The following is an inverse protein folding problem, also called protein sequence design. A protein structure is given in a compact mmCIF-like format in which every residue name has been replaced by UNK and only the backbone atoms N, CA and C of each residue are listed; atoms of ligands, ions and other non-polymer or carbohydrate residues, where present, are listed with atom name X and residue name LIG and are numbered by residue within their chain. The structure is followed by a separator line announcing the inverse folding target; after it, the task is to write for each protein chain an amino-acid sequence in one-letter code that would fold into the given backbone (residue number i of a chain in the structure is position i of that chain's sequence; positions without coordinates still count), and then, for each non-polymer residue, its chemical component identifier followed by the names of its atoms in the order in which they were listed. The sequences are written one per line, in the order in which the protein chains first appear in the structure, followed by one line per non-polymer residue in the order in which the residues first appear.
data_IF_738788949585
#
_entry.id   IF_738788949585
#
_cell.length_a   1.000
_cell.length_b   1.000
_cell.length_c   1.000
_cell.angle_alpha   90.00
_cell.angle_beta   90.00
_cell.angle_gamma   90.00
#
_symmetry.space_group_name_H-M   'P 1'
#
loop_
_entity.id
_entity.type
_entity.pdbx_description
1 polymer ?
#
# COMPACT_ATOMS: atom_id res chain seq x y z
N UNK A 1 22.91 12.10 -25.86
CA UNK A 1 22.52 10.60 -26.17
C UNK A 1 21.03 10.42 -25.75
N UNK A 2 20.24 10.28 -27.03
CA UNK A 2 19.03 10.68 -27.42
C UNK A 2 18.18 8.93 -26.95
N UNK A 3 16.86 9.23 -25.99
CA UNK A 3 16.47 7.63 -25.78
C UNK A 3 14.99 7.70 -26.43
N UNK A 4 15.03 6.71 -27.33
CA UNK A 4 14.36 6.84 -28.55
C UNK A 4 13.28 6.31 -27.66
N UNK A 5 11.91 7.02 -27.58
CA UNK A 5 10.51 6.40 -27.34
C UNK A 5 10.34 5.24 -27.62
N UNK A 6 10.01 4.15 -27.56
CA UNK A 6 9.41 2.86 -27.86
C UNK A 6 7.66 3.07 -28.06
N UNK A 7 7.15 3.42 -28.85
CA UNK A 7 6.00 3.57 -29.06
C UNK A 7 5.69 2.30 -29.03
N UNK A 8 4.32 1.59 -28.16
CA UNK A 8 4.15 0.35 -28.13
C UNK A 8 2.45 0.79 -28.96
N UNK A 9 2.35 -0.34 -30.01
CA UNK A 9 1.22 0.02 -31.03
C UNK A 9 -0.31 -0.28 -29.57
N UNK A 10 -1.04 0.38 -30.03
CA UNK A 10 -2.82 -0.37 -29.34
C UNK A 10 -2.40 -1.83 -29.85
N UNK A 11 -3.49 -2.50 -28.94
CA UNK A 11 -3.73 -3.95 -28.99
C UNK A 11 -4.52 -4.33 -30.47
N UNK A 12 -3.36 -5.37 -30.96
CA UNK A 12 -4.86 -5.75 -32.30
C UNK A 12 -5.43 -6.91 -31.78
N UNK A 13 -6.65 -6.62 -32.06
CA UNK A 13 -8.07 -7.95 -32.02
C UNK A 13 -7.55 -8.72 -32.68
N UNK A 14 -6.77 -9.75 -32.67
CA UNK A 14 -5.97 -11.04 -33.37
C UNK A 14 -7.38 -11.87 -33.63
N UNK A 15 -7.95 -11.93 -35.21
CA UNK A 15 -8.73 -12.93 -36.05
C UNK A 15 -8.07 -14.30 -35.32
N UNK A 16 -9.11 -15.28 -35.51
CA UNK A 16 -8.81 -16.92 -34.58
C UNK A 16 -8.24 -17.70 -35.94
N UNK A 17 -7.01 -18.23 -36.06
CA UNK A 17 -6.51 -18.79 -36.99
C UNK A 17 -5.21 -20.10 -35.92
N UNK A 18 -6.21 -20.86 -35.47
CA UNK A 18 -5.31 -22.46 -35.16
C UNK A 18 -4.01 -22.10 -34.64
N UNK A 19 -3.83 -21.45 -32.88
CA UNK A 19 -2.68 -21.77 -32.22
C UNK A 19 -3.16 -22.48 -30.91
N UNK A 20 -2.04 -23.27 -30.87
CA UNK A 20 -1.54 -24.35 -29.49
C UNK A 20 -2.05 -23.20 -28.13
N UNK A 21 -3.00 -23.87 -27.30
CA UNK A 21 -3.31 -22.74 -25.99
C UNK A 21 -2.18 -23.16 -25.42
N UNK A 22 -1.41 -21.75 -25.69
CA UNK A 22 -0.63 -21.34 -24.25
C UNK A 22 -1.17 -21.27 -23.20
N UNK A 23 -0.71 -22.23 -22.34
CA UNK A 23 -1.51 -21.93 -20.61
C UNK A 23 -0.59 -20.84 -20.16
N UNK A 24 -1.03 -19.96 -20.02
CA UNK A 24 -0.67 -18.82 -18.97
C UNK A 24 -0.69 -19.32 -17.95
N UNK A 25 0.74 -19.45 -17.44
CA UNK A 25 0.81 -19.53 -15.93
C UNK A 25 0.64 -18.81 -14.87
N UNK A 26 0.74 -17.48 -15.06
CA UNK A 26 0.97 -16.47 -13.92
C UNK A 26 0.61 -15.62 -15.00
N UNK A 27 -0.18 -14.03 -14.61
CA UNK A 27 -0.15 -12.92 -15.10
C UNK A 27 0.22 -11.49 -14.43
N UNK A 28 1.07 -10.73 -14.75
CA UNK A 28 0.83 -9.21 -14.07
C UNK A 28 0.60 -7.76 -14.24
N UNK A 29 -0.05 -7.19 -13.98
CA UNK A 29 -0.79 -6.07 -14.09
C UNK A 29 0.33 -5.02 -14.02
N UNK A 30 1.05 -3.96 -14.94
CA UNK A 30 2.07 -3.09 -14.68
C UNK A 30 0.61 -1.60 -14.65
N UNK A 31 0.85 -0.94 -13.24
CA UNK A 31 -0.21 0.37 -13.46
C UNK A 31 1.37 1.58 -13.87
N UNK A 32 0.76 2.33 -14.81
CA UNK A 32 2.04 3.53 -14.40
C UNK A 32 1.87 4.63 -13.09
N UNK A 33 3.08 4.05 -12.34
CA UNK A 33 3.12 5.03 -11.10
C UNK A 33 2.99 6.21 -11.46
N UNK A 34 1.62 7.06 -10.93
CA UNK A 34 1.36 8.52 -11.64
C UNK A 34 1.84 9.38 -10.37
N UNK A 35 2.09 8.80 -9.30
CA UNK A 35 2.74 10.18 -7.88
C UNK A 35 4.43 8.97 -7.13
N UNK A 36 5.14 9.56 -6.89
CA UNK A 36 6.60 9.43 -6.17
C UNK A 36 7.08 10.31 -5.79
N UNK A 37 7.10 9.83 -4.52
CA UNK A 37 7.80 11.14 -3.27
C UNK A 37 9.50 11.28 -4.15
N UNK A 38 9.67 9.86 -3.88
CA UNK A 38 11.43 10.27 -4.08
C UNK A 38 11.46 8.85 -4.94
N UNK A 39 13.01 9.14 -5.99
CA UNK A 39 13.52 8.29 -6.75
C UNK A 39 13.61 7.14 -6.35
N UNK A 40 13.26 6.03 -6.87
CA UNK A 40 13.76 4.58 -7.36
C UNK A 40 15.22 4.44 -6.48
N UNK A 41 15.54 3.25 -5.38
CA UNK A 41 16.64 3.08 -4.83
C UNK A 41 16.93 2.16 -5.78
N UNK A 42 18.22 1.59 -6.14
CA UNK A 42 18.94 0.62 -6.23
C UNK A 42 18.99 -0.37 -5.05
N UNK A 43 18.59 -2.00 -4.80
CA UNK A 43 18.60 -2.64 -3.76
C UNK A 43 20.18 -3.28 -3.90
N UNK A 44 20.59 -3.30 -2.19
CA UNK A 44 22.07 -3.56 -2.52
C UNK A 44 22.55 -5.04 -2.90
N UNK A 45 21.17 -5.96 -3.25
CA UNK A 45 21.53 -6.91 -3.05
C UNK A 45 20.89 -7.58 -4.72
N UNK A 46 20.57 -7.34 -5.31
CA UNK A 46 20.54 -6.83 -6.39
C UNK A 46 20.17 -5.91 -7.88
N UNK A 47 20.06 -6.14 -8.90
CA UNK A 47 19.70 -4.73 -9.65
C UNK A 47 18.80 -4.78 -9.98
N UNK A 48 17.71 -4.66 -8.86
CA UNK A 48 16.58 -4.34 -9.17
C UNK A 48 16.00 -3.65 -8.25
N UNK A 49 15.60 -2.44 -8.89
CA UNK A 49 15.01 -0.96 -8.02
C UNK A 49 13.71 -1.13 -7.55
N UNK A 50 14.13 -0.68 -6.13
CA UNK A 50 13.05 -0.69 -4.76
C UNK A 50 12.45 0.88 -4.93
N UNK A 51 11.10 1.18 -4.52
CA UNK A 51 10.66 2.21 -3.57
C UNK A 51 11.67 2.52 -2.90
N UNK A 52 11.66 4.47 -2.32
CA UNK A 52 12.25 5.07 -1.09
C UNK A 52 11.34 4.39 -0.32
N UNK A 53 11.86 4.31 0.79
CA UNK A 53 11.57 4.31 2.03
C UNK A 53 9.78 5.20 2.43
N UNK A 54 10.09 6.09 2.09
CA UNK A 54 9.20 7.47 1.72
C UNK A 54 8.09 7.30 1.07
N UNK A 55 8.13 6.35 -0.34
CA UNK A 55 7.25 6.08 -1.33
C UNK A 55 6.62 4.47 -0.13
N UNK A 56 7.38 3.83 0.05
CA UNK A 56 6.53 2.72 0.45
C UNK A 56 5.76 2.81 1.95
N UNK A 57 6.14 3.81 2.47
CA UNK A 57 5.41 4.26 3.85
C UNK A 57 3.92 5.03 3.37
N UNK A 58 4.20 5.84 2.25
CA UNK A 58 2.89 6.96 1.76
C UNK A 58 1.96 5.27 1.28
N UNK A 59 2.89 4.82 -0.11
CA UNK A 59 1.85 4.33 -0.22
C UNK A 59 0.72 3.27 0.50
N UNK A 60 1.56 2.53 1.72
CA UNK A 60 0.60 1.90 2.65
C UNK A 60 -0.05 2.55 3.64
N UNK A 61 -0.03 3.74 3.65
CA UNK A 61 -1.03 5.28 4.19
C UNK A 61 -2.22 4.77 3.04
N UNK A 62 -1.51 4.84 1.75
CA UNK A 62 -2.70 5.10 1.30
C UNK A 62 -3.70 4.32 0.62
N UNK A 63 -3.63 2.68 0.90
CA UNK A 63 -4.23 1.48 0.69
C UNK A 63 -4.97 1.16 2.08
N UNK A 64 -4.17 1.37 3.39
CA UNK A 64 -4.78 2.09 4.66
C UNK A 64 -6.18 2.70 4.56
N UNK A 65 -5.84 3.73 4.12
CA UNK A 65 -7.14 4.62 4.09
C UNK A 65 -8.17 4.31 2.74
N UNK A 66 -7.82 4.21 1.67
CA UNK A 66 -8.92 3.39 0.53
C UNK A 66 -9.38 2.11 0.86
N UNK A 67 -8.40 0.96 1.20
CA UNK A 67 -8.87 -0.06 1.67
C UNK A 67 -9.01 -1.08 2.73
N UNK A 68 -8.34 -0.21 3.94
CA UNK A 68 -7.93 -0.47 4.95
C UNK A 68 -7.88 -2.26 5.35
N UNK A 69 -7.06 -2.44 4.45
CA UNK A 69 -6.43 -4.14 4.82
C UNK A 69 -5.65 -4.20 5.58
N UNK A 70 -5.83 -5.27 6.81
CA UNK A 70 -5.43 -5.64 8.16
C UNK A 70 -3.11 -5.55 7.83
N UNK A 71 -2.63 -6.13 6.93
CA UNK A 71 -1.48 -6.74 7.08
C UNK A 71 -0.79 -4.90 6.52
N UNK A 72 -1.88 -3.77 5.75
CA UNK A 72 -1.18 -2.50 6.14
C UNK A 72 -1.50 -1.59 7.34
N UNK A 73 -2.06 -2.16 8.46
CA UNK A 73 -2.39 -1.46 9.27
C UNK A 73 -0.39 -2.37 10.00
N UNK A 74 -1.12 -3.75 10.44
CA UNK A 74 0.06 -4.21 11.00
C UNK A 74 1.92 -3.76 10.28
N UNK A 75 1.71 -3.83 9.13
CA UNK A 75 3.12 -3.01 8.51
C UNK A 75 3.12 -1.43 8.77
N UNK A 76 2.59 -0.57 9.44
CA UNK A 76 2.60 0.79 9.72
C UNK A 76 2.90 0.91 11.25
N UNK A 77 2.40 -0.41 11.92
CA UNK A 77 2.59 -0.31 13.24
C UNK A 77 3.62 -0.85 13.63
N UNK A 78 4.66 -2.09 12.72
CA UNK A 78 5.73 -2.51 13.09
C UNK A 78 7.12 -1.25 12.56
N UNK A 79 6.71 -0.89 11.71
CA UNK A 79 7.54 0.29 10.98
C UNK A 79 7.98 1.50 12.11
N UNK A 80 6.85 1.73 12.58
CA UNK A 80 6.66 2.57 13.84
C UNK A 80 7.08 2.76 15.44
N UNK A 81 6.66 1.14 15.62
CA UNK A 81 7.68 0.46 16.87
C UNK A 81 9.03 0.10 16.35
N UNK A 82 9.59 -0.13 15.32
CA UNK A 82 10.78 -0.03 15.16
C UNK A 82 11.57 1.12 14.92
N UNK A 83 10.72 2.55 15.35
CA UNK A 83 11.78 3.48 15.23
C UNK A 83 12.28 4.33 13.61
N UNK A 84 11.42 3.42 12.81
CA UNK A 84 11.96 4.20 11.41
C UNK A 84 11.44 5.12 10.69
N UNK A 85 10.15 5.55 11.85
CA UNK A 85 9.21 6.26 11.52
C UNK A 85 8.29 6.63 12.93
N UNK A 86 7.66 8.00 12.87
CA UNK A 86 6.28 8.09 13.70
C UNK A 86 4.74 8.33 13.11
N UNK A 87 4.22 7.76 13.60
CA UNK A 87 2.67 7.87 13.65
C UNK A 87 2.45 9.49 12.46
N UNK A 88 3.01 10.53 13.04
CA UNK A 88 2.87 11.71 12.23
C UNK A 88 3.86 12.23 11.19
N UNK A 89 4.59 11.30 10.94
CA UNK A 89 5.16 11.06 9.66
C UNK A 89 4.68 10.41 8.30
N UNK A 90 4.11 9.64 8.97
CA UNK A 90 2.96 8.46 7.93
C UNK A 90 2.43 9.76 7.47
N UNK A 91 1.57 9.80 8.27
CA UNK A 91 0.63 10.84 8.14
C UNK A 91 0.76 12.59 6.98
N UNK A 92 2.06 12.73 7.40
CA UNK A 92 2.59 13.66 6.50
C UNK A 92 3.12 13.44 5.27
N UNK A 93 3.74 12.09 4.98
CA UNK A 93 3.66 11.36 3.94
C UNK A 93 3.26 10.87 2.68
N UNK A 94 1.72 10.67 3.24
CA UNK A 94 0.62 10.46 2.65
C UNK A 94 0.08 11.89 2.03
N UNK A 95 0.27 13.00 2.72
CA UNK A 95 -0.59 14.49 2.84
C UNK A 95 0.54 14.49 1.12
N UNK A 96 1.85 14.53 1.33
CA UNK A 96 2.38 14.83 0.32
C UNK A 96 1.97 14.28 -1.01
N UNK A 97 2.25 12.95 -0.99
CA UNK A 97 1.72 12.02 -1.85
C UNK A 97 -0.19 12.42 -2.43
N UNK A 98 -0.43 12.54 -2.15
CA UNK A 98 -1.81 13.09 -2.39
C UNK A 98 -2.37 14.35 -2.95
N UNK A 99 -0.90 15.26 -2.49
CA UNK A 99 -0.93 16.32 -3.05
C UNK A 99 -0.37 16.47 -4.71
N UNK A 100 0.44 15.45 -4.91
CA UNK A 100 1.23 15.01 -6.01
C UNK A 100 -0.11 14.33 -7.26
N UNK A 101 -0.72 13.37 -6.92
CA UNK A 101 -2.16 13.40 -7.29
C UNK A 101 -2.69 13.72 -7.69
N UNK A 102 -2.70 15.42 -6.79
CA UNK A 102 -4.31 16.29 -6.82
C UNK A 102 -5.56 15.43 -6.27
N UNK A 103 -5.29 14.60 -5.68
CA UNK A 103 -6.24 13.96 -4.70
C UNK A 103 -6.58 14.13 -3.79
N UNK A 104 -7.91 13.94 -2.88
CA UNK A 104 -8.28 14.46 -1.90
C UNK A 104 -7.29 14.51 -0.70
N UNK A 105 -7.01 15.65 0.21
CA UNK A 105 -6.04 15.40 0.80
C UNK A 105 -6.45 15.85 2.45
N UNK A 106 -7.85 15.47 2.60
CA UNK A 106 -8.78 16.25 3.95
C UNK A 106 -8.39 14.57 5.15
N UNK A 107 -7.57 15.03 5.89
CA UNK A 107 -7.49 14.57 7.20
C UNK A 107 -8.48 13.82 8.02
N UNK A 108 -9.11 14.83 8.15
CA UNK A 108 -10.18 14.60 8.90
C UNK A 108 -11.37 13.43 8.28
N UNK A 109 -11.63 13.39 7.08
CA UNK A 109 -12.34 12.11 6.19
C UNK A 109 -11.35 11.28 6.11
N UNK A 110 -9.80 11.05 5.60
CA UNK A 110 -9.08 10.09 5.45
C UNK A 110 -8.66 9.27 7.10
N UNK A 111 -9.04 9.97 8.36
CA UNK A 111 -9.05 9.74 9.92
C UNK A 111 -9.89 8.44 10.27
N UNK A 112 -11.37 9.31 9.81
CA UNK A 112 -12.69 8.58 9.83
C UNK A 112 -12.56 7.35 9.08
N UNK A 113 -12.06 7.41 8.02
CA UNK A 113 -12.22 5.90 7.00
C UNK A 113 -11.29 4.96 7.21
N UNK A 114 -10.31 5.14 8.33
CA UNK A 114 -9.56 4.58 8.94
C UNK A 114 -10.13 3.62 10.38
N UNK A 115 -10.98 4.52 11.04
CA UNK A 115 -11.64 4.00 12.14
C UNK A 115 -12.78 3.22 11.57
N UNK A 116 -13.18 3.78 10.84
CA UNK A 116 -14.30 2.93 10.51
C UNK A 116 -13.94 1.19 9.54
N UNK A 117 -12.45 1.37 9.35
CA UNK A 117 -12.22 -0.02 8.38
C UNK A 117 -11.41 -0.95 9.92
N UNK A 118 -10.93 0.28 10.86
CA UNK A 118 -11.14 -0.79 12.35
C UNK A 118 -12.37 -1.27 12.60
N UNK A 119 -13.18 -0.54 13.45
CA UNK A 119 -14.68 -1.14 13.74
C UNK A 119 -14.95 -2.17 13.03
N UNK A 120 -14.92 -1.99 11.38
CA UNK A 120 -15.39 -3.27 10.18
C UNK A 120 -14.01 -4.66 10.56
N UNK A 121 -13.02 -4.20 10.84
CA UNK A 121 -12.13 -5.07 11.11
C UNK A 121 -12.29 -6.30 12.70
N UNK A 122 -12.62 -5.50 13.55
CA UNK A 122 -12.92 -5.98 15.03
C UNK A 122 -14.22 -6.49 15.14
N UNK A 123 -15.14 -6.30 14.36
CA UNK A 123 -16.66 -7.33 14.37
C UNK A 123 -16.23 -8.20 13.61
N UNK A 124 -15.22 -8.46 12.23
CA UNK A 124 -15.15 -9.61 11.47
C UNK A 124 -14.31 -10.83 12.79
N UNK A 125 -13.33 -10.01 13.65
CA UNK A 125 -12.44 -10.80 14.20
C UNK A 125 -12.52 -10.34 15.66
N UNK A 126 -13.97 -10.64 16.31
CA UNK A 126 -13.89 -10.31 17.83
C UNK A 126 -12.51 -10.50 18.93
N UNK A 127 -11.86 -9.44 19.35
CA UNK A 127 -11.04 -9.65 20.44
C UNK A 127 -11.37 -11.02 21.26
N UNK A 128 -12.74 -11.12 21.36
CA UNK A 128 -13.27 -12.05 22.49
C UNK A 128 -13.45 -13.44 22.17
N UNK A 129 -12.93 -13.36 20.59
CA UNK A 129 -12.98 -15.35 19.94
C UNK A 129 -11.48 -15.46 19.45
N UNK A 130 -10.30 -14.38 19.94
CA UNK A 130 -9.09 -14.73 20.02
C UNK A 130 -8.61 -15.45 20.78
N UNK A 131 -8.30 -17.63 20.80
CA UNK A 131 -8.15 -18.20 22.17
C UNK A 131 -7.32 -17.97 22.53
N UNK A 132 -6.30 -17.31 21.98
CA UNK A 132 -4.81 -16.92 22.46
C UNK A 132 -4.73 -15.69 23.16
N UNK A 133 -4.39 -15.96 24.87
CA UNK A 133 -4.71 -15.00 25.83
C UNK A 133 -3.73 -13.76 25.22
N UNK A 134 -2.35 -14.04 24.63
CA UNK A 134 -1.14 -13.18 24.21
C UNK A 134 -1.85 -12.35 23.14
N UNK A 135 -2.01 -13.44 22.10
CA UNK A 135 -2.87 -12.69 20.58
C UNK A 135 -3.85 -12.01 21.08
N UNK A 136 -4.56 -11.94 22.17
CA UNK A 136 -5.73 -11.00 22.24
C UNK A 136 -4.99 -9.79 23.39
N UNK A 137 -4.26 -9.61 23.30
CA UNK A 137 -3.69 -8.35 24.27
C UNK A 137 -2.80 -7.49 22.89
N UNK A 138 -2.02 -7.78 22.28
CA UNK A 138 -1.45 -7.74 21.41
C UNK A 138 -2.41 -6.93 20.37
N UNK A 139 -3.42 -7.57 19.80
CA UNK A 139 -4.50 -7.41 19.32
C UNK A 139 -4.98 -5.79 19.80
N UNK A 140 -5.33 -5.76 20.78
CA UNK A 140 -6.03 -4.99 21.83
C UNK A 140 -5.53 -3.64 21.80
N UNK A 141 -3.97 -3.95 21.79
CA UNK A 141 -3.05 -2.69 21.65
C UNK A 141 -2.52 -2.13 20.61
N UNK A 142 -2.69 -2.91 19.51
CA UNK A 142 -2.15 -2.26 18.16
C UNK A 142 -4.02 -1.42 17.97
N UNK A 143 -5.14 -2.02 17.89
CA UNK A 143 -6.51 -1.50 18.17
C UNK A 143 -6.63 0.04 18.87
N UNK A 144 -5.60 -0.03 19.96
CA UNK A 144 -5.52 1.27 21.05
C UNK A 144 -4.87 2.21 20.31
N UNK A 145 -3.75 1.99 19.78
CA UNK A 145 -2.64 2.64 19.33
C UNK A 145 -2.71 3.16 17.54
N UNK A 146 -3.91 2.45 16.60
CA UNK A 146 -4.50 2.49 15.80
C UNK A 146 -4.89 4.22 15.64
N UNK A 147 -6.16 4.52 16.87
CA UNK A 147 -6.51 5.92 17.02
C UNK A 147 -6.17 6.80 17.57
N UNK A 148 -4.90 6.63 18.22
CA UNK A 148 -3.69 7.69 19.06
C UNK A 148 -3.45 8.72 18.02
#
# INVERSE_FOLDING_TARGET
MTVRAMNFPPARRCRDEGMKKVKTVFSFQVARRYAQLEPSVLAPWTNILLDSFADLVAGKMVALVERGAPRDFRDIHAICQAGLTTPQECWELWRRRQRLVESDSDSPRARLAIETHLERIALHRPLAEITEPQQRAEAKEEFLNALK
#
